data_IF_521793506298
#
_entry.id   IF_521793506298
#
_cell.length_a   1.000
_cell.length_b   1.000
_cell.length_c   1.000
_cell.angle_alpha   90.00
_cell.angle_beta   90.00
_cell.angle_gamma   90.00
#
_symmetry.space_group_name_H-M   'P 1'
#
loop_
_entity.id
_entity.type
_entity.pdbx_description
1 polymer ?
#
# COMPACT_ATOMS: atom_id res chain seq x y z
N UNK A 1 -17.04 -5.69 -12.47
CA UNK A 1 -17.19 -4.44 -11.46
C UNK A 1 -18.11 -4.46 -10.63
N UNK A 2 -19.42 -5.12 -10.12
CA UNK A 2 -19.68 -5.39 -9.24
C UNK A 2 -18.82 -5.87 -8.08
N UNK A 3 -18.19 -6.79 -8.08
CA UNK A 3 -16.79 -6.86 -6.79
C UNK A 3 -16.00 -6.20 -6.78
N UNK A 4 -15.85 -5.79 -7.95
CA UNK A 4 -14.60 -4.54 -7.26
C UNK A 4 -14.91 -3.47 -6.81
N UNK A 5 -16.54 -3.35 -7.15
CA UNK A 5 -17.02 -1.94 -6.17
C UNK A 5 -16.83 -2.42 -4.11
N UNK A 6 -17.21 -3.97 -4.38
CA UNK A 6 -17.07 -4.50 -3.06
C UNK A 6 -15.73 -4.96 -2.63
N UNK A 7 -14.58 -4.86 -3.39
CA UNK A 7 -13.49 -4.96 -2.92
C UNK A 7 -12.70 -3.82 -2.15
N UNK A 8 -13.29 -2.46 -3.32
CA UNK A 8 -12.91 -1.42 -2.60
C UNK A 8 -13.47 -0.77 -1.46
N UNK A 9 -14.47 -1.37 -1.21
CA UNK A 9 -15.31 -1.08 -0.06
C UNK A 9 -14.59 -1.53 0.95
N UNK A 10 -13.81 -3.18 0.99
CA UNK A 10 -13.31 -3.65 1.61
C UNK A 10 -11.91 -3.19 2.00
N UNK A 11 -11.07 -3.00 0.71
CA UNK A 11 -10.12 -2.08 1.01
C UNK A 11 -10.30 -0.50 2.04
N UNK A 12 -11.59 0.17 1.78
CA UNK A 12 -11.52 1.23 2.63
C UNK A 12 -11.91 1.30 3.98
N UNK A 13 -12.83 0.14 4.40
CA UNK A 13 -13.09 0.01 5.67
C UNK A 13 -11.53 -0.50 6.27
N UNK A 14 -10.69 -1.40 5.89
CA UNK A 14 -9.41 -1.88 6.15
C UNK A 14 -8.24 -0.71 6.84
N UNK A 15 -8.70 0.67 6.13
CA UNK A 15 -7.81 1.81 6.52
C UNK A 15 -6.62 2.25 5.68
N UNK A 16 -6.78 1.09 4.43
CA UNK A 16 -5.46 0.91 2.73
C UNK A 16 -5.49 2.36 2.17
N UNK A 17 -6.56 2.60 1.98
CA UNK A 17 -6.88 3.60 1.12
C UNK A 17 -7.44 4.79 1.50
N UNK A 18 -7.14 6.35 1.39
CA UNK A 18 -8.07 7.69 1.12
C UNK A 18 -9.36 7.49 0.70
N UNK A 19 -10.09 8.07 1.83
CA UNK A 19 -11.94 8.03 1.35
C UNK A 19 -12.20 9.01 0.07
N UNK A 20 -11.14 9.88 0.01
CA UNK A 20 -10.40 10.64 -1.44
C UNK A 20 -10.08 9.71 -2.98
N UNK A 21 -9.40 9.11 -2.51
CA UNK A 21 -8.74 7.86 -3.55
C UNK A 21 -9.17 7.08 -3.73
N UNK A 22 -10.45 6.14 -2.94
CA UNK A 22 -11.16 5.54 -3.18
C UNK A 22 -12.60 5.86 -3.99
N UNK A 23 -12.85 7.35 -3.91
CA UNK A 23 -13.55 7.73 -4.24
C UNK A 23 -13.29 8.07 -6.10
N UNK A 24 -12.23 8.85 -5.87
CA UNK A 24 -11.52 8.91 -7.46
C UNK A 24 -11.84 7.30 -8.31
N UNK A 25 -11.31 6.13 -7.49
CA UNK A 25 -11.52 5.33 -8.22
C UNK A 25 -12.56 4.32 -8.88
N UNK A 26 -13.62 4.81 -7.87
CA UNK A 26 -15.09 4.63 -7.81
C UNK A 26 -15.80 4.90 -9.31
N UNK A 27 -15.27 6.42 -9.50
CA UNK A 27 -15.49 7.24 -10.65
C UNK A 27 -14.89 6.68 -11.72
N UNK A 28 -13.85 5.83 -11.72
CA UNK A 28 -13.12 5.71 -12.97
C UNK A 28 -13.17 4.28 -13.32
N UNK A 29 -13.64 3.73 -12.31
CA UNK A 29 -14.88 2.13 -12.78
C UNK A 29 -15.92 2.07 -13.59
N UNK A 30 -16.05 3.28 -13.72
CA UNK A 30 -17.26 4.08 -14.67
C UNK A 30 -16.36 4.66 -16.33
N UNK A 31 -15.23 4.32 -16.78
CA UNK A 31 -14.58 5.27 -17.23
C UNK A 31 -14.24 4.09 -18.50
N UNK A 32 -13.80 5.12 -19.47
CA UNK A 32 -13.02 4.06 -20.51
C UNK A 32 -12.04 3.21 -20.10
N UNK A 33 -11.41 3.51 -18.87
CA UNK A 33 -9.82 2.97 -18.41
C UNK A 33 -10.47 1.81 -17.06
N UNK A 34 -11.56 1.41 -17.19
CA UNK A 34 -12.25 0.81 -16.48
C UNK A 34 -11.85 -0.87 -15.75
N UNK A 35 -10.81 -1.30 -17.07
CA UNK A 35 -10.48 -2.47 -17.07
C UNK A 35 -9.18 -2.46 -16.00
N UNK A 36 -8.40 -1.19 -16.13
CA UNK A 36 -7.18 -1.33 -15.29
C UNK A 36 -7.74 -0.66 -13.60
N UNK A 37 -8.69 -0.27 -13.61
CA UNK A 37 -9.03 -0.09 -11.95
C UNK A 37 -9.75 -0.92 -11.09
N UNK A 38 -10.48 -1.81 -12.57
CA UNK A 38 -10.82 -3.32 -11.60
C UNK A 38 -9.45 -4.50 -11.14
N UNK A 39 -8.50 -4.06 -12.12
CA UNK A 39 -7.13 -5.18 -12.15
C UNK A 39 -6.46 -4.48 -10.95
N UNK A 40 -6.28 -3.32 -10.94
CA UNK A 40 -5.83 -2.45 -9.56
C UNK A 40 -6.36 -3.21 -8.42
N UNK A 41 -8.04 -2.28 -8.26
CA UNK A 41 -8.62 -2.86 -6.78
C UNK A 41 -8.45 -4.17 -6.29
N UNK A 42 -8.14 -5.37 -7.33
CA UNK A 42 -8.69 -7.12 -7.35
C UNK A 42 -7.02 -7.17 -6.66
N UNK A 43 -5.84 -6.38 -7.60
CA UNK A 43 -4.40 -6.63 -6.86
C UNK A 43 -4.32 -6.18 -5.73
N UNK A 44 -5.00 -4.72 -4.81
CA UNK A 44 -4.53 -4.66 -3.75
C UNK A 44 -5.75 -5.00 -2.35
N UNK A 45 -6.58 -5.66 -3.04
CA UNK A 45 -7.51 -5.73 -1.99
C UNK A 45 -7.13 -8.16 -2.19
N UNK A 46 -6.49 -8.56 -2.92
CA UNK A 46 -5.89 -9.60 -2.94
C UNK A 46 -4.42 -9.65 -1.98
N UNK A 47 -3.35 -8.60 -2.20
CA UNK A 47 -2.38 -7.87 -1.12
C UNK A 47 -2.71 -7.82 0.12
N UNK A 48 -4.60 -7.28 0.68
CA UNK A 48 -4.72 -7.35 1.61
C UNK A 48 -5.30 -8.50 2.38
N UNK A 49 -5.43 -9.30 1.80
CA UNK A 49 -5.70 -10.82 1.62
C UNK A 49 -4.03 -11.29 2.83
N UNK A 50 -3.41 -11.34 1.66
CA UNK A 50 -1.94 -12.41 2.15
C UNK A 50 -1.14 -11.67 2.50
N UNK A 51 -0.97 -10.37 2.41
CA UNK A 51 0.40 -9.96 3.00
C UNK A 51 1.07 -10.05 4.40
N UNK A 52 1.88 -10.44 4.75
CA UNK A 52 2.63 -10.88 6.03
C UNK A 52 2.27 -9.86 7.37
N UNK A 53 2.12 -10.38 8.29
CA UNK A 53 1.69 -10.25 9.66
C UNK A 53 3.37 -9.33 9.65
N UNK A 54 3.07 -8.50 10.94
CA UNK A 54 4.59 -8.11 11.61
C UNK A 54 5.18 -9.15 12.15
N UNK A 55 6.61 -9.62 11.96
CA UNK A 55 7.26 -10.43 12.18
C UNK A 55 7.50 -11.68 11.38
N UNK A 56 6.72 -11.54 10.82
CA UNK A 56 6.45 -12.97 9.49
C UNK A 56 7.28 -12.88 8.41
N UNK A 57 8.32 -11.60 8.40
CA UNK A 57 9.64 -11.15 7.40
C UNK A 57 10.69 -11.03 8.32
N UNK A 58 10.98 -11.35 9.65
CA UNK A 58 12.12 -11.44 10.08
C UNK A 58 12.92 -12.08 10.03
N UNK A 59 14.42 -11.07 10.08
CA UNK A 59 15.75 -11.66 9.58
C UNK A 59 15.67 -12.02 8.01
N UNK A 60 14.85 -11.24 7.50
CA UNK A 60 14.63 -11.22 5.51
C UNK A 60 16.16 -9.81 5.34
N UNK A 61 15.96 -9.09 6.30
CA UNK A 61 16.67 -8.35 5.45
C UNK A 61 16.17 -7.37 4.32
N UNK A 62 17.23 -7.69 3.27
CA UNK A 62 16.97 -6.80 2.04
C UNK A 62 16.18 -7.87 1.38
N UNK A 63 16.11 -8.99 1.61
CA UNK A 63 15.11 -9.86 0.90
C UNK A 63 13.75 -9.75 1.21
N UNK A 64 13.46 -9.17 2.38
CA UNK A 64 12.18 -8.89 2.79
C UNK A 64 11.17 -8.20 1.90
N UNK A 65 10.15 -8.65 1.43
CA UNK A 65 9.24 -8.13 0.40
C UNK A 65 8.03 -7.00 0.41
N UNK A 66 8.58 -5.79 0.02
CA UNK A 66 7.93 -4.88 0.25
C UNK A 66 6.35 -5.02 -0.47
N UNK A 67 5.16 -5.47 -0.34
CA UNK A 67 4.21 -5.61 -1.02
C UNK A 67 3.18 -4.61 -1.20
N UNK A 68 3.30 -3.07 -0.50
CA UNK A 68 2.32 -1.86 -1.00
C UNK A 68 3.34 -0.90 -1.08
N UNK A 69 2.71 -0.06 -1.49
CA UNK A 69 3.56 1.93 -1.80
C UNK A 69 2.79 3.08 -1.61
N UNK A 70 2.88 3.74 -0.48
CA UNK A 70 2.28 4.79 -1.10
C UNK A 70 3.28 6.04 -0.78
N UNK A 71 2.98 6.85 -1.60
CA UNK A 71 3.83 8.13 -1.67
C UNK A 71 2.67 9.58 -1.72
N UNK A 72 3.75 10.34 -1.86
CA UNK A 72 3.21 12.11 -1.33
C UNK A 72 4.02 12.34 -2.26
N UNK A 73 4.40 13.55 -2.49
CA UNK A 73 5.32 14.16 -3.03
C UNK A 73 6.76 14.57 -3.31
N UNK A 74 7.27 14.22 -1.63
CA UNK A 74 8.45 14.15 -1.00
C UNK A 74 8.80 12.78 -0.34
N UNK A 75 7.92 11.59 -0.19
CA UNK A 75 8.13 10.44 0.82
C UNK A 75 7.14 9.76 0.20
N UNK A 76 7.97 8.18 0.15
CA UNK A 76 7.62 6.93 -0.37
C UNK A 76 7.42 6.26 0.51
N UNK A 77 6.53 5.38 0.84
CA UNK A 77 6.29 4.41 1.92
C UNK A 77 6.07 2.71 1.35
N UNK A 78 7.36 2.52 2.05
CA UNK A 78 7.11 0.56 0.91
C UNK A 78 6.94 -0.55 2.41
N UNK A 79 5.42 -0.96 2.42
CA UNK A 79 5.01 -1.81 3.41
C UNK A 79 5.64 -3.20 2.91
N UNK A 80 5.99 -4.04 4.21
CA UNK A 80 6.27 -5.39 4.34
C UNK A 80 5.47 -6.41 4.66
N UNK A 81 4.77 -5.25 6.02
CA UNK A 81 4.15 -6.09 6.82
C UNK A 81 3.03 -5.74 7.39
N UNK A 82 1.82 -5.51 7.73
CA UNK A 82 0.54 -5.45 8.32
C UNK A 82 0.56 -5.96 9.57
N UNK A 83 -0.45 -4.90 10.80
CA UNK A 83 -0.71 -5.33 11.74
C UNK A 83 -2.15 -6.38 11.54
N UNK A 84 -2.57 -7.02 12.40
CA UNK A 84 -4.41 -7.57 11.86
C UNK A 84 -5.15 -7.45 12.72
N UNK A 85 -4.48 -6.98 14.32
CA UNK A 85 -5.64 -6.91 15.25
C UNK A 85 -6.87 -5.60 15.11
N UNK A 86 -7.88 -5.40 14.60
CA UNK A 86 -8.51 -4.63 15.09
C UNK A 86 -8.70 -3.12 13.67
N UNK A 87 -8.15 -3.88 12.18
CA UNK A 87 -7.73 -2.66 11.60
C UNK A 87 -6.31 -1.97 11.30
N UNK A 88 -6.07 -1.23 10.52
CA UNK A 88 -4.50 -1.07 10.12
C UNK A 88 -3.88 -0.21 10.58
N UNK A 89 -4.16 0.14 12.05
CA UNK A 89 -2.71 1.07 12.65
C UNK A 89 -1.97 0.97 12.65
N UNK A 90 -1.02 -0.02 12.53
CA UNK A 90 0.47 -0.17 12.02
C UNK A 90 0.84 -0.69 11.33
N UNK A 91 1.83 -0.74 10.52
CA UNK A 91 2.35 -1.50 9.50
C UNK A 91 3.85 -1.78 9.79
N UNK A 92 4.94 -2.47 9.39
CA UNK A 92 6.30 -2.38 9.18
C UNK A 92 6.57 -2.06 8.01
N UNK A 93 7.48 -1.69 7.68
CA UNK A 93 8.31 -1.05 6.26
C UNK A 93 9.31 -0.20 6.20
N UNK A 94 9.79 0.30 5.51
CA UNK A 94 10.63 1.57 4.45
C UNK A 94 10.31 2.62 4.11
N UNK A 95 10.65 3.85 4.72
CA UNK A 95 10.42 5.25 4.43
C UNK A 95 11.79 5.80 3.66
N UNK A 96 11.55 6.59 2.61
CA UNK A 96 12.49 7.07 1.74
C UNK A 96 11.69 8.59 1.90
N UNK A 97 12.86 9.92 2.17
CA UNK A 97 12.65 10.95 1.94
C UNK A 97 13.44 11.31 0.97
N UNK A 98 13.28 12.84 -0.36
CA UNK A 98 13.96 12.82 -1.23
C UNK A 98 15.38 13.29 -1.16
N UNK A 99 15.72 13.51 0.13
CA UNK A 99 16.97 14.17 0.55
C UNK A 99 17.33 13.42 1.91
N UNK A 100 17.06 12.15 2.49
CA UNK A 100 17.43 11.57 3.76
C UNK A 100 17.67 9.92 3.28
N UNK A 101 18.46 9.14 4.24
CA UNK A 101 18.71 7.96 4.65
C UNK A 101 17.55 7.62 4.51
N UNK A 102 16.89 6.25 3.88
CA UNK A 102 15.89 5.03 3.93
C UNK A 102 15.90 4.60 5.48
N UNK A 103 14.89 5.05 6.27
CA UNK A 103 14.45 4.44 7.26
C UNK A 103 13.72 2.77 7.34
N UNK A 104 14.38 1.90 7.95
CA UNK A 104 12.97 1.13 8.30
C UNK A 104 11.75 0.77 9.51
N UNK A 105 11.22 0.72 9.90
CA UNK A 105 10.64 0.33 10.99
C UNK A 105 9.21 0.67 11.09
N UNK A 106 8.06 1.02 12.01
CA UNK A 106 7.17 0.89 12.09
C UNK A 106 6.74 1.92 11.32
N UNK A 107 5.38 2.38 10.66
CA UNK A 107 4.77 2.86 9.90
C UNK A 107 3.30 2.92 10.05
N UNK A 108 2.59 3.81 10.43
CA UNK A 108 0.95 3.90 11.10
C UNK A 108 0.97 4.27 9.65
N UNK A 109 -0.25 3.81 9.17
CA UNK A 109 -0.64 3.32 7.27
C UNK A 109 -2.07 4.89 7.80
N UNK A 110 -2.56 4.53 9.08
CA UNK A 110 -3.69 5.84 9.23
C UNK A 110 -3.12 7.29 8.79
N UNK A 111 -1.87 7.45 9.53
CA UNK A 111 -1.11 8.79 9.82
C UNK A 111 -0.52 9.20 8.53
N UNK A 112 -0.02 8.21 7.51
CA UNK A 112 0.37 8.48 6.32
C UNK A 112 -0.63 8.96 5.42
N UNK A 113 -1.80 8.10 5.49
CA UNK A 113 -2.87 8.48 4.74
C UNK A 113 -3.58 10.13 5.30
N UNK A 114 -3.89 10.43 6.22
CA UNK A 114 -3.97 11.75 6.57
C UNK A 114 -3.04 12.78 6.07
N UNK A 115 -1.75 12.45 5.96
CA UNK A 115 -0.80 13.20 5.49
C UNK A 115 -0.84 13.65 4.13
N UNK A 116 -2.31 12.71 3.09
CA UNK A 116 -2.15 12.99 1.75
C UNK A 116 -1.17 12.24 0.74
N UNK A 117 -0.79 11.00 1.89
CA UNK A 117 0.00 9.61 0.55
C UNK A 117 -1.33 8.94 -0.02
N UNK A 118 -1.11 8.59 -1.21
CA UNK A 118 -1.96 7.68 -2.12
C UNK A 118 -0.89 6.60 -2.07
N UNK A 119 -2.09 5.21 -2.15
CA UNK A 119 -1.67 3.92 -2.58
C UNK A 119 -1.23 4.06 -4.21
N UNK A 120 -0.05 3.22 -4.28
CA UNK A 120 0.30 3.52 -5.80
C UNK A 120 0.19 2.31 -6.28
N UNK A 121 -1.06 2.35 -7.73
CA UNK A 121 -1.72 1.58 -8.21
C UNK A 121 -0.85 0.95 -9.42
N UNK A 122 0.12 1.37 -9.57
CA UNK A 122 1.33 0.68 -10.29
C UNK A 122 2.12 -0.10 -9.63
N UNK A 123 2.37 0.22 -8.48
CA UNK A 123 3.48 -0.78 -7.98
C UNK A 123 3.12 -2.57 -7.47
N UNK A 124 4.30 -2.95 -7.94
CA UNK A 124 4.31 -4.41 -7.64
C UNK A 124 5.14 -5.27 -6.49
N UNK A 125 5.02 -5.56 -6.30
CA UNK A 125 5.94 -6.41 -4.85
C UNK A 125 6.86 -6.92 -5.44
N UNK A 126 8.38 -5.91 -4.70
CA UNK A 126 9.97 -6.32 -4.84
C UNK A 126 10.50 -6.33 -3.39
N UNK A 127 11.89 -7.16 -3.37
CA UNK A 127 12.51 -7.15 -2.42
C UNK A 127 12.77 -5.48 -1.55
N UNK A 128 13.40 -5.64 -0.64
CA UNK A 128 13.72 -3.86 0.22
C UNK A 128 14.47 -3.75 -0.59
N UNK A 129 16.22 -4.93 -1.10
CA UNK A 129 16.82 -4.88 -2.20
C UNK A 129 16.86 -4.04 -3.51
N UNK A 130 15.71 -4.45 -4.11
CA UNK A 130 15.48 -4.00 -5.35
C UNK A 130 14.90 -2.14 -5.20
N UNK A 131 14.19 -2.35 -4.26
CA UNK A 131 14.09 -1.35 -3.78
C UNK A 131 14.79 0.49 -3.67
N UNK A 132 15.92 -0.09 -3.08
CA UNK A 132 16.99 0.55 -2.13
C UNK A 132 17.98 0.84 -3.22
N UNK A 133 18.43 0.01 -4.35
CA UNK A 133 19.33 0.07 -5.51
C UNK A 133 18.61 1.12 -6.86
N UNK A 134 17.17 1.63 -6.76
CA UNK A 134 16.45 2.47 -7.54
C UNK A 134 16.30 3.86 -6.59
N UNK A 135 16.41 4.15 -5.44
CA UNK A 135 16.40 5.31 -4.93
C UNK A 135 17.91 6.04 -4.83
#
# INVERSE_FOLDING_TARGET
KKTALEQLSKVLTAGFISPQQAKCIKSLLNSEEQDFFIEAVDRIYSIMQVMPKILEQDGKGDNAIAYLHYFTANTDFYITEKDIEDGITQAFGLVSFVSDYPEIGYISIEEVIKAGAEIDLHFEPKTLGEIKQGL
#
